data_IF_362189315692
#
_entry.id   IF_362189315692
#
_cell.length_a   1.000
_cell.length_b   1.000
_cell.length_c   1.000
_cell.angle_alpha   90.00
_cell.angle_beta   90.00
_cell.angle_gamma   90.00
#
_symmetry.space_group_name_H-M   'P 1'
#
loop_
_entity.id
_entity.type
_entity.pdbx_description
1 polymer ?
#
# COMPACT_ATOMS: atom_id res chain seq x y z
N UNK A 1 47.02 13.81 53.99
CA UNK A 1 46.59 13.35 53.41
C UNK A 1 45.03 13.36 53.16
N UNK A 2 44.46 13.36 51.64
CA UNK A 2 44.79 12.85 50.62
C UNK A 2 44.01 13.72 48.90
N UNK A 3 44.62 13.97 48.27
CA UNK A 3 44.10 14.51 46.74
C UNK A 3 43.15 13.83 46.82
N UNK A 4 42.07 13.77 46.60
CA UNK A 4 40.94 13.16 45.41
C UNK A 4 40.98 13.71 44.25
N UNK A 5 41.56 12.53 43.25
CA UNK A 5 41.55 12.59 42.03
C UNK A 5 40.15 12.38 41.18
N UNK A 6 39.96 13.47 40.78
CA UNK A 6 38.47 13.62 39.90
C UNK A 6 38.28 12.64 39.08
N UNK A 7 36.99 11.35 39.09
CA UNK A 7 36.98 10.35 38.33
C UNK A 7 36.77 10.83 36.78
N UNK A 8 36.66 11.84 36.23
CA UNK A 8 36.06 12.75 35.18
C UNK A 8 37.70 13.00 34.42
N UNK A 9 38.75 13.13 35.14
CA UNK A 9 40.04 13.62 34.88
C UNK A 9 40.77 12.57 34.27
N UNK A 10 40.62 10.91 34.98
CA UNK A 10 41.45 10.14 34.15
C UNK A 10 40.31 9.52 33.29
N UNK A 11 39.45 9.73 33.08
CA UNK A 11 38.53 9.43 31.45
C UNK A 11 39.54 10.48 30.32
N UNK A 12 39.42 11.76 30.63
CA UNK A 12 39.67 12.46 29.38
C UNK A 12 41.51 12.29 29.29
N UNK A 13 42.01 11.74 29.96
CA UNK A 13 43.54 11.84 29.97
C UNK A 13 43.90 10.10 29.19
N UNK A 14 43.29 8.92 29.15
CA UNK A 14 43.03 7.83 28.04
C UNK A 14 42.80 8.21 27.44
N UNK A 15 41.25 9.17 26.43
CA UNK A 15 41.17 9.63 25.46
C UNK A 15 41.22 10.94 25.27
N UNK A 16 43.29 10.58 25.24
CA UNK A 16 43.87 12.13 24.79
C UNK A 16 43.62 11.98 23.12
N UNK A 17 42.83 12.97 22.66
CA UNK A 17 43.72 13.54 21.22
C UNK A 17 43.41 12.81 20.33
N UNK A 18 42.41 12.86 19.89
CA UNK A 18 42.58 13.29 17.95
C UNK A 18 42.13 12.04 17.40
N UNK A 19 41.28 12.27 16.32
CA UNK A 19 41.26 11.06 15.24
C UNK A 19 39.24 10.55 15.46
N UNK A 20 38.87 11.07 14.31
CA UNK A 20 37.81 10.28 13.50
C UNK A 20 36.47 10.15 14.29
N UNK A 21 35.70 10.88 14.49
CA UNK A 21 34.42 10.82 14.66
C UNK A 21 34.16 10.64 12.88
N UNK A 22 33.43 9.61 13.06
CA UNK A 22 33.23 9.26 11.20
C UNK A 22 32.48 10.30 10.94
N UNK A 23 33.08 11.01 9.61
CA UNK A 23 32.08 12.08 8.82
C UNK A 23 30.43 11.54 8.72
N UNK A 24 29.05 11.68 9.39
CA UNK A 24 28.22 11.11 9.44
C UNK A 24 27.86 11.89 7.93
N UNK A 25 27.80 10.87 6.95
CA UNK A 25 27.66 11.92 5.82
C UNK A 25 26.47 12.45 5.77
N UNK A 26 25.81 13.63 5.48
CA UNK A 26 24.61 14.56 5.75
C UNK A 26 23.65 13.36 4.57
N UNK A 27 22.63 12.77 5.07
CA UNK A 27 22.06 11.87 4.50
C UNK A 27 20.56 13.42 4.10
N UNK A 28 20.14 13.30 2.97
CA UNK A 28 18.69 14.03 2.76
C UNK A 28 17.66 13.43 3.42
N UNK A 29 16.53 14.00 3.63
CA UNK A 29 14.98 13.75 4.18
C UNK A 29 14.33 12.73 2.95
N UNK A 30 13.50 11.28 3.67
CA UNK A 30 12.89 10.71 2.92
C UNK A 30 11.74 11.84 2.75
N UNK A 31 11.03 11.25 1.29
CA UNK A 31 9.56 12.00 1.05
C UNK A 31 8.95 10.97 0.87
N UNK A 32 7.53 11.03 1.17
CA UNK A 32 6.59 10.21 1.39
C UNK A 32 5.45 10.62 0.67
N UNK A 33 4.92 9.85 -0.77
CA UNK A 33 4.01 10.05 -1.29
C UNK A 33 2.58 9.27 -1.38
N UNK A 34 1.70 9.49 -1.67
CA UNK A 34 0.46 8.50 -1.47
C UNK A 34 -0.08 8.27 -2.75
N UNK A 35 -0.02 7.49 -2.94
CA UNK A 35 -0.41 6.57 -4.74
C UNK A 35 -2.10 6.07 -4.35
N UNK A 36 -2.40 6.92 -5.36
CA UNK A 36 -4.20 6.29 -4.58
C UNK A 36 -4.35 5.37 -5.68
N UNK A 37 -4.92 4.24 -5.73
CA UNK A 37 -4.94 2.65 -6.70
C UNK A 37 -6.76 2.71 -6.27
N UNK A 38 -7.30 2.26 -7.16
CA UNK A 38 -8.12 1.29 -7.77
C UNK A 38 -8.32 0.02 -7.08
N UNK A 39 -9.34 -0.16 -6.76
CA UNK A 39 -9.66 -1.74 -6.17
C UNK A 39 -9.47 -3.02 -7.19
N UNK A 40 -9.56 -2.46 -8.44
CA UNK A 40 -9.32 -3.39 -9.90
C UNK A 40 -8.13 -3.47 -9.96
N UNK A 41 -7.29 -2.59 -9.89
CA UNK A 41 -5.71 -2.16 -9.99
C UNK A 41 -5.08 -3.26 -9.43
N UNK A 42 -5.91 -3.35 -7.99
CA UNK A 42 -5.61 -4.11 -6.71
C UNK A 42 -5.68 -5.67 -7.03
N UNK A 43 -7.18 -5.94 -7.68
CA UNK A 43 -7.03 -7.09 -7.89
C UNK A 43 -6.45 -7.66 -9.19
N UNK A 44 -6.34 -7.57 -10.40
CA UNK A 44 -5.58 -7.47 -11.55
C UNK A 44 -4.33 -7.50 -11.51
N UNK A 45 -3.93 -6.50 -10.73
CA UNK A 45 -2.32 -5.80 -11.27
C UNK A 45 -2.24 -5.32 -12.17
N UNK A 46 -1.17 -4.08 -11.78
CA UNK A 46 -1.13 -2.50 -12.73
C UNK A 46 0.02 -2.29 -12.75
N UNK A 47 0.36 -1.37 -14.05
CA UNK A 47 2.04 -0.73 -13.86
C UNK A 47 1.46 1.02 -13.80
N UNK A 48 1.40 1.93 -12.28
CA UNK A 48 1.17 2.76 -12.41
C UNK A 48 2.46 4.29 -12.69
N UNK A 49 1.84 5.42 -13.35
CA UNK A 49 3.73 6.14 -13.52
C UNK A 49 3.11 7.51 -12.56
N UNK A 50 4.08 7.49 -11.72
CA UNK A 50 4.14 8.45 -10.54
C UNK A 50 5.31 9.68 -11.33
N UNK A 51 4.79 10.72 -11.67
CA UNK A 51 5.29 12.09 -12.05
C UNK A 51 6.12 12.66 -10.73
N UNK A 52 7.35 13.09 -10.50
CA UNK A 52 7.94 13.48 -9.15
C UNK A 52 8.56 14.76 -9.51
N UNK A 53 8.39 16.07 -9.22
CA UNK A 53 9.38 16.85 -9.40
C UNK A 53 10.51 16.84 -8.21
N UNK A 54 11.67 16.77 -8.28
CA UNK A 54 12.72 16.97 -7.12
C UNK A 54 13.78 17.93 -7.63
N UNK A 55 14.80 18.02 -6.89
CA UNK A 55 15.92 18.84 -6.66
C UNK A 55 16.59 18.07 -6.93
N UNK A 56 17.72 18.19 -8.04
CA UNK A 56 19.13 17.83 -8.39
C UNK A 56 20.44 18.70 -8.48
N UNK A 57 21.04 18.16 -7.96
CA UNK A 57 22.77 18.68 -7.16
C UNK A 57 23.38 18.85 -8.49
N UNK A 58 24.08 19.84 -9.56
CA UNK A 58 25.17 19.20 -10.49
C UNK A 58 26.62 19.29 -10.24
N UNK A 59 27.65 19.04 -10.35
CA UNK A 59 28.54 19.03 -10.28
C UNK A 59 29.38 20.08 -9.51
N UNK A 60 28.82 20.87 -9.88
CA UNK A 60 29.00 22.60 -9.37
C UNK A 60 28.50 22.92 -8.76
N UNK A 61 27.55 21.91 -7.69
CA UNK A 61 26.67 22.59 -6.45
C UNK A 61 25.50 23.31 -6.66
N UNK A 62 25.28 23.17 -8.10
CA UNK A 62 24.02 23.89 -8.36
C UNK A 62 22.36 23.21 -8.62
N UNK A 63 21.37 23.78 -7.90
CA UNK A 63 20.44 22.81 -7.44
C UNK A 63 19.70 22.82 -8.55
N UNK A 64 18.90 21.98 -9.37
CA UNK A 64 18.17 22.26 -10.34
C UNK A 64 16.87 21.42 -10.29
N UNK A 65 15.65 21.79 -10.34
CA UNK A 65 14.04 20.90 -10.10
C UNK A 65 14.00 20.41 -11.64
N UNK A 66 13.95 18.95 -11.64
CA UNK A 66 13.86 17.78 -12.79
C UNK A 66 12.72 17.26 -12.28
N UNK A 67 11.57 16.86 -13.47
CA UNK A 67 10.43 15.68 -13.64
C UNK A 67 10.99 14.12 -14.18
N UNK A 68 10.93 13.56 -12.57
CA UNK A 68 11.28 12.33 -13.25
C UNK A 68 9.97 11.15 -13.03
N UNK A 69 9.97 10.14 -13.56
CA UNK A 69 8.75 9.81 -13.43
C UNK A 69 9.22 8.21 -12.93
N UNK A 70 8.55 7.42 -11.84
CA UNK A 70 8.39 6.45 -11.09
C UNK A 70 7.78 5.28 -11.48
N UNK A 71 7.74 4.28 -12.25
CA UNK A 71 7.29 3.30 -12.15
C UNK A 71 6.82 2.25 -11.10
N UNK A 72 5.72 1.38 -10.57
CA UNK A 72 5.19 1.19 -9.75
C UNK A 72 4.35 0.59 -9.84
N UNK A 73 5.09 -1.03 -9.84
CA UNK A 73 4.52 -2.07 -9.99
C UNK A 73 3.44 -2.60 -8.94
N UNK A 74 2.15 -2.64 -9.39
CA UNK A 74 1.36 -2.63 -8.38
C UNK A 74 0.51 -4.60 -8.47
N UNK A 75 1.33 -5.07 -7.53
CA UNK A 75 0.79 -6.82 -7.54
C UNK A 75 -1.12 -7.13 -6.99
N UNK A 76 -0.91 -8.28 -7.63
CA UNK A 76 -2.41 -8.57 -7.21
C UNK A 76 -2.71 -8.47 -5.66
N UNK A 77 -3.70 -8.52 -5.27
CA UNK A 77 -3.89 -8.51 -3.59
C UNK A 77 -2.99 -7.21 -2.78
N UNK A 78 -2.10 -6.55 -3.22
CA UNK A 78 -1.45 -5.93 -2.50
C UNK A 78 -2.38 -4.88 -1.85
N UNK A 79 -1.72 -4.75 -0.69
CA UNK A 79 -2.57 -4.42 0.58
C UNK A 79 -2.87 -2.64 1.19
N UNK A 80 -3.67 -1.98 1.10
CA UNK A 80 -3.48 -1.07 1.62
C UNK A 80 -2.53 -0.99 2.75
N UNK A 81 -1.95 0.86 2.40
CA UNK A 81 -0.68 0.99 3.46
C UNK A 81 0.52 0.61 3.04
N UNK A 82 0.40 -0.38 2.03
CA UNK A 82 2.19 -0.99 1.37
C UNK A 82 2.88 0.17 1.62
N UNK A 83 3.86 0.13 1.14
CA UNK A 83 5.10 0.90 1.13
C UNK A 83 6.09 0.28 -0.13
N UNK A 84 5.99 1.38 -0.73
CA UNK A 84 7.25 1.06 -2.31
C UNK A 84 8.36 1.95 -2.02
N UNK A 85 9.55 1.74 -2.16
CA UNK A 85 10.63 2.14 -1.56
C UNK A 85 11.29 2.03 -2.81
N UNK A 86 11.64 3.54 -3.12
CA UNK A 86 12.67 3.98 -4.54
C UNK A 86 14.04 4.57 -3.69
N UNK A 87 15.03 3.66 -3.69
CA UNK A 87 15.96 3.92 -2.80
C UNK A 87 16.90 5.26 -3.62
N UNK A 88 17.28 6.36 -3.23
CA UNK A 88 18.07 7.29 -3.82
C UNK A 88 17.42 8.81 -4.41
N UNK A 89 16.15 8.15 -4.42
CA UNK A 89 15.15 9.40 -5.41
C UNK A 89 14.63 10.37 -4.87
N UNK A 90 14.34 10.72 -3.42
CA UNK A 90 14.23 11.94 -2.99
C UNK A 90 15.08 12.98 -3.52
N UNK A 91 14.89 14.46 -2.74
CA UNK A 91 15.95 15.53 -3.44
C UNK A 91 17.61 15.35 -3.04
N UNK A 92 18.50 15.62 -3.75
CA UNK A 92 19.39 15.68 -3.65
C UNK A 92 20.14 16.98 -3.10
N UNK A 93 21.26 16.63 -1.82
CA UNK A 93 21.76 18.33 -1.53
C UNK A 93 22.81 18.18 -2.32
N UNK A 94 23.88 19.45 -2.37
CA UNK A 94 26.04 18.85 -3.00
C UNK A 94 26.57 18.59 -1.67
N UNK A 95 26.97 17.45 -1.54
CA UNK A 95 27.55 16.96 -0.42
C UNK A 95 26.77 15.67 0.59
N UNK A 96 25.55 15.77 0.00
CA UNK A 96 24.59 14.66 0.88
C UNK A 96 24.67 13.74 -0.15
N UNK A 97 24.15 12.95 0.91
CA UNK A 97 23.74 11.19 0.40
C UNK A 97 22.22 11.68 -0.01
N UNK A 98 21.35 11.21 -1.06
CA UNK A 98 20.32 11.31 -1.23
C UNK A 98 19.36 10.63 -0.49
N UNK A 99 17.87 10.97 -0.01
CA UNK A 99 16.91 10.70 0.94
C UNK A 99 16.65 9.26 -0.50
N UNK A 100 15.36 8.20 0.86
CA UNK A 100 14.57 7.87 -0.39
C UNK A 100 12.99 8.46 -0.89
N UNK A 101 12.51 7.89 -1.97
CA UNK A 101 11.09 8.22 -2.37
C UNK A 101 10.52 6.78 -1.24
N UNK A 102 9.44 7.06 -0.33
CA UNK A 102 8.79 6.25 -0.04
C UNK A 102 6.68 6.07 -0.25
N UNK A 103 6.91 5.72 -1.69
CA UNK A 103 5.63 5.51 -1.75
C UNK A 103 4.48 4.35 -1.29
N UNK A 104 3.43 5.26 -0.80
CA UNK A 104 2.30 4.68 0.71
C UNK A 104 1.23 4.25 -0.57
N UNK A 105 0.82 3.09 -1.11
CA UNK A 105 -0.36 2.60 -1.59
C UNK A 105 -1.62 3.16 -0.35
N UNK A 106 -2.32 3.85 -1.69
CA UNK A 106 -4.11 4.41 -0.91
C UNK A 106 -4.96 3.33 -1.40
N UNK A 107 -5.82 2.64 -1.21
CA UNK A 107 -6.67 1.96 -1.53
C UNK A 107 -7.84 3.14 -1.73
N UNK A 108 -8.31 2.92 -3.36
CA UNK A 108 -9.63 3.94 -3.28
C UNK A 108 -10.60 3.10 -3.16
N UNK A 109 -12.12 3.86 -2.66
CA UNK A 109 -12.96 3.62 -2.49
C UNK A 109 -13.56 2.87 -3.73
N UNK A 110 -14.30 2.16 -3.64
CA UNK A 110 -15.14 1.48 -4.68
C UNK A 110 -16.78 1.16 -4.75
N UNK A 111 -17.33 1.33 -5.77
CA UNK A 111 -18.62 1.99 -5.75
C UNK A 111 -19.74 0.85 -5.41
N UNK A 112 -19.41 -0.08 -5.50
CA UNK A 112 -20.19 -1.51 -5.79
C UNK A 112 -18.99 -2.45 -4.30
N UNK A 113 -17.92 -2.80 -4.52
CA UNK A 113 -17.42 -3.70 -3.55
C UNK A 113 -16.54 -2.71 -2.33
N UNK A 114 -16.68 -3.35 -1.22
CA UNK A 114 -15.74 -2.90 0.02
C UNK A 114 -14.69 -3.94 0.16
N UNK A 115 -13.39 -3.97 0.38
CA UNK A 115 -12.51 -4.60 0.70
C UNK A 115 -12.47 -4.89 2.38
N UNK A 116 -12.12 -6.33 2.38
CA UNK A 116 -12.60 -6.24 4.01
C UNK A 116 -11.10 -7.24 4.10
N UNK A 117 -9.77 -6.89 3.87
CA UNK A 117 -8.17 -8.62 3.96
C UNK A 117 -8.46 -8.86 2.75
N UNK A 118 -8.35 -10.67 2.63
CA UNK A 118 -8.85 -10.82 1.75
C UNK A 118 -10.03 -11.08 0.76
N UNK A 119 -11.15 -10.58 1.57
CA UNK A 119 -12.60 -10.46 1.36
C UNK A 119 -13.01 -9.20 0.84
N UNK A 120 -13.96 -9.59 0.08
CA UNK A 120 -14.90 -8.63 -0.83
C UNK A 120 -16.42 -8.69 0.05
N UNK A 121 -17.05 -7.35 -0.10
CA UNK A 121 -18.25 -7.28 0.50
C UNK A 121 -18.86 -6.05 -0.32
N UNK A 122 -20.76 -6.79 -0.50
CA UNK A 122 -21.41 -5.71 -1.36
C UNK A 122 -22.72 -6.17 -0.42
N UNK A 123 -23.51 -5.02 -1.15
CA UNK A 123 -25.02 -4.99 -0.86
C UNK A 123 -25.79 -5.11 -2.00
N UNK A 124 -27.03 -6.13 -2.27
CA UNK A 124 -27.95 -5.60 -3.51
C UNK A 124 -28.90 -5.94 -2.89
N UNK A 125 -30.28 -5.31 -3.43
CA UNK A 125 -31.46 -5.30 -3.22
C UNK A 125 -31.99 -6.63 -4.12
N UNK A 126 -33.07 -7.36 -3.30
CA UNK A 126 -33.90 -8.52 -4.03
C UNK A 126 -34.94 -8.38 -3.74
N UNK A 127 -36.14 -8.40 -4.83
CA UNK A 127 -37.43 -8.50 -5.03
C UNK A 127 -38.00 -9.33 -3.76
N UNK A 128 -39.22 -8.76 -2.93
CA UNK A 128 -39.76 -9.69 -2.08
C UNK A 128 -40.47 -11.37 -2.75
N UNK A 129 -41.08 -11.23 -4.05
CA UNK A 129 -41.08 -12.36 -5.13
C UNK A 129 -39.64 -13.45 -4.88
N UNK A 130 -38.78 -12.40 -5.21
CA UNK A 130 -37.39 -13.13 -5.60
C UNK A 130 -36.93 -13.66 -4.25
N UNK A 131 -37.02 -13.05 -2.94
CA UNK A 131 -36.63 -13.19 -1.62
C UNK A 131 -37.91 -14.55 -1.28
N UNK A 132 -39.14 -14.52 -1.75
CA UNK A 132 -39.99 -15.60 -0.82
C UNK A 132 -40.22 -16.61 -1.66
N UNK A 133 -39.58 -16.46 -3.17
CA UNK A 133 -39.55 -17.94 -4.31
C UNK A 133 -38.17 -18.58 -4.77
N UNK A 134 -37.18 -17.96 -3.93
CA UNK A 134 -35.37 -18.02 -4.95
C UNK A 134 -35.48 -17.33 -5.73
N UNK A 135 -34.12 -17.06 -6.20
CA UNK A 135 -33.56 -15.67 -6.83
C UNK A 135 -32.31 -16.15 -7.98
N UNK A 136 -32.18 -15.35 -9.09
CA UNK A 136 -31.43 -15.57 -9.72
C UNK A 136 -30.29 -14.05 -10.26
N UNK A 137 -29.66 -13.37 -9.36
CA UNK A 137 -28.62 -12.41 -9.21
C UNK A 137 -27.66 -12.83 -10.17
N UNK A 138 -27.44 -12.04 -11.05
CA UNK A 138 -25.91 -11.92 -12.05
C UNK A 138 -25.24 -10.26 -11.92
N UNK A 139 -23.96 -10.03 -11.93
CA UNK A 139 -23.05 -9.02 -11.74
C UNK A 139 -21.96 -9.09 -12.43
N UNK A 140 -21.07 -8.26 -12.81
CA UNK A 140 -20.11 -8.24 -13.29
C UNK A 140 -18.99 -7.95 -11.90
N UNK A 141 -18.34 -8.77 -11.94
CA UNK A 141 -17.29 -8.73 -11.24
C UNK A 141 -16.09 -8.16 -11.56
N UNK A 142 -14.94 -7.72 -10.53
CA UNK A 142 -13.49 -6.75 -10.64
C UNK A 142 -12.76 -7.37 -11.99
N UNK A 143 -12.82 -8.50 -12.38
CA UNK A 143 -12.59 -8.62 -13.37
C UNK A 143 -13.12 -8.63 -15.13
N UNK A 144 -14.34 -8.40 -14.81
CA UNK A 144 -15.46 -7.90 -15.72
C UNK A 144 -16.54 -9.29 -16.30
N UNK A 145 -15.83 -10.88 -15.33
CA UNK A 145 -16.51 -11.86 -14.99
C UNK A 145 -17.66 -11.65 -14.79
N UNK A 146 -18.84 -12.34 -15.69
CA UNK A 146 -20.38 -12.45 -14.96
C UNK A 146 -20.28 -13.43 -13.73
N UNK A 147 -20.47 -12.96 -12.13
CA UNK A 147 -20.96 -13.98 -11.25
C UNK A 147 -22.60 -13.66 -11.59
N UNK A 148 -22.91 -15.62 -11.08
CA UNK A 148 -24.43 -15.64 -11.10
C UNK A 148 -24.23 -16.29 -9.59
N UNK A 149 -25.32 -15.69 -8.58
CA UNK A 149 -25.26 -16.20 -7.69
C UNK A 149 -27.26 -16.69 -7.59
N UNK A 150 -27.38 -18.00 -7.09
CA UNK A 150 -28.86 -18.13 -7.37
C UNK A 150 -28.82 -19.00 -5.81
N UNK A 151 -30.30 -18.88 -5.17
CA UNK A 151 -31.27 -19.53 -4.13
C UNK A 151 -32.00 -20.14 -4.55
N UNK A 152 -32.30 -21.42 -4.36
CA UNK A 152 -33.28 -22.81 -4.69
C UNK A 152 -34.57 -21.99 -4.72
N UNK A 153 -35.62 -22.66 -5.40
CA UNK A 153 -36.78 -21.99 -5.36
C UNK A 153 -38.12 -22.61 -4.19
N UNK A 154 -38.54 -22.00 -3.74
CA UNK A 154 -38.95 -22.02 -2.33
C UNK A 154 -38.50 -21.73 -0.91
N UNK A 155 -37.08 -21.57 -1.28
CA UNK A 155 -36.34 -21.27 -0.33
C UNK A 155 -36.71 -19.75 0.08
N UNK A 156 -36.81 -19.30 1.17
CA UNK A 156 -36.92 -18.16 1.49
C UNK A 156 -35.50 -17.18 2.44
N UNK A 157 -35.60 -15.96 1.56
CA UNK A 157 -34.29 -15.46 1.82
C UNK A 157 -34.83 -14.23 2.74
N UNK A 158 -34.15 -14.20 4.05
CA UNK A 158 -34.16 -13.22 5.29
C UNK A 158 -33.79 -11.98 4.56
N UNK A 159 -34.36 -10.74 5.25
CA UNK A 159 -33.87 -9.49 4.97
C UNK A 159 -32.31 -9.00 5.28
N UNK A 160 -31.50 -8.39 4.61
CA UNK A 160 -30.17 -8.53 5.56
C UNK A 160 -29.52 -9.56 5.98
N UNK A 161 -29.81 -10.80 5.03
CA UNK A 161 -29.00 -11.93 5.27
C UNK A 161 -27.47 -11.79 4.75
N UNK A 162 -26.45 -13.00 4.34
CA UNK A 162 -25.22 -13.11 4.33
C UNK A 162 -25.19 -13.77 3.20
N UNK A 163 -25.28 -13.74 1.37
CA UNK A 163 -24.79 -14.80 1.04
C UNK A 163 -22.86 -14.72 0.63
N UNK A 164 -22.53 -16.24 0.63
CA UNK A 164 -21.10 -16.28 0.56
C UNK A 164 -20.93 -16.47 -0.81
N UNK A 165 -19.94 -16.16 -1.49
CA UNK A 165 -19.96 -16.90 -2.64
C UNK A 165 -18.51 -16.93 -2.47
N UNK A 166 -17.73 -18.34 -2.97
CA UNK A 166 -16.55 -19.10 -2.58
C UNK A 166 -15.63 -18.75 -3.80
N UNK A 167 -14.36 -18.05 -3.12
CA UNK A 167 -13.43 -18.11 -4.07
C UNK A 167 -13.56 -16.54 -4.94
N UNK A 168 -14.57 -16.16 -4.41
CA UNK A 168 -14.69 -14.46 -5.22
C UNK A 168 -14.70 -12.51 -4.60
N UNK A 169 -13.44 -13.51 -3.57
CA UNK A 169 -13.07 -12.25 -2.66
C UNK A 169 -11.28 -11.81 -3.88
N UNK A 170 -10.54 -10.53 -2.96
CA UNK A 170 -9.44 -10.06 -3.50
C UNK A 170 -8.13 -11.95 -3.92
N UNK A 171 -7.33 -11.32 -4.60
CA UNK A 171 -6.39 -12.77 -4.85
C UNK A 171 -5.38 -12.11 -3.65
N UNK A 172 -4.57 -13.27 -2.89
CA UNK A 172 -4.04 -13.42 -1.67
C UNK A 172 -2.72 -13.78 -2.32
N UNK A 173 -1.83 -12.76 -1.97
CA UNK A 173 -0.80 -12.38 -2.20
C UNK A 173 0.54 -13.55 -2.14
N UNK A 174 1.74 -13.88 -3.09
CA UNK A 174 2.33 -14.51 -3.58
C UNK A 174 1.51 -16.00 -3.72
N UNK A 175 0.23 -15.84 -3.46
CA UNK A 175 -0.49 -16.84 -4.29
C UNK A 175 -1.79 -16.86 -5.09
N UNK A 176 -1.71 -15.85 -6.26
CA UNK A 176 -2.77 -15.23 -6.65
C UNK A 176 -4.10 -16.36 -7.40
N UNK A 177 -3.55 -17.54 -7.37
CA UNK A 177 -4.61 -18.59 -7.54
C UNK A 177 -5.56 -18.53 -6.78
N UNK A 178 -5.35 -18.90 -5.41
CA UNK A 178 -6.25 -18.45 -4.32
C UNK A 178 -7.00 -17.21 -4.08
N UNK A 179 -7.82 -17.29 -3.69
CA UNK A 179 -8.87 -15.48 -3.62
C UNK A 179 -9.25 -15.61 -2.26
N UNK A 180 -10.00 -15.07 -1.80
CA UNK A 180 -10.80 -14.99 -0.33
C UNK A 180 -11.96 -15.55 -0.97
N UNK A 181 -13.10 -15.06 -0.06
CA UNK A 181 -14.83 -15.00 -0.66
C UNK A 181 -15.34 -13.58 -0.68
N UNK A 182 -16.38 -13.50 -1.53
CA UNK A 182 -17.25 -12.35 -1.83
C UNK A 182 -18.42 -12.56 -0.49
N UNK A 183 -18.95 -11.41 0.12
CA UNK A 183 -19.86 -11.28 0.94
C UNK A 183 -21.01 -10.32 0.42
N UNK A 184 -22.26 -10.99 0.21
CA UNK A 184 -23.41 -10.62 -0.55
C UNK A 184 -24.16 -9.88 0.84
N UNK A 185 -24.61 -8.67 1.44
CA UNK A 185 -25.67 -8.93 1.75
C UNK A 185 -27.27 -8.68 1.20
N UNK A 186 -28.02 -9.16 1.43
CA UNK A 186 -29.43 -9.13 0.59
C UNK A 186 -30.62 -8.33 1.12
#
# INVERSE_FOLDING_TARGET
>A
GGAGVDPFDIFNSFFGGGGGGRSRQRKTQDVMHKLGVPLEDLYNGATKKLALNRHIADSQGRVTKKKEVLEVRIERGMENGKKVVFKEKADEMPGAITGDVILIVQQAEHRVFKRQGPHLTMERDISLRDALCGFKLSFAHMDKRQVVVESPKGQVTEPGSWVCVQGEGMPIKGNSFNKGNLFIRL
#
